data_IF_322784225009
#
_entry.id   IF_322784225009
#
_cell.length_a   1.000
_cell.length_b   1.000
_cell.length_c   1.000
_cell.angle_alpha   90.00
_cell.angle_beta   90.00
_cell.angle_gamma   90.00
#
_symmetry.space_group_name_H-M   'P 1'
#
loop_
_entity.id
_entity.type
_entity.pdbx_description
1 polymer ?
#
# COMPACT_ATOMS: atom_id res chain seq x y z
N UNK A 1 25.54 17.10 17.74
CA UNK A 1 24.18 17.04 16.98
C UNK A 1 24.39 15.97 15.32
N UNK A 2 23.61 15.33 15.37
CA UNK A 2 24.01 14.15 13.97
C UNK A 2 23.38 14.50 12.69
N UNK A 3 23.94 15.44 11.66
CA UNK A 3 23.62 16.16 11.26
C UNK A 3 22.50 14.90 9.83
N UNK A 4 22.89 14.06 10.16
CA UNK A 4 21.74 12.96 9.11
C UNK A 4 20.83 12.91 9.79
N UNK A 5 20.30 13.48 11.32
CA UNK A 5 18.82 13.19 11.68
C UNK A 5 18.33 14.26 11.38
N UNK A 6 18.52 15.39 10.97
CA UNK A 6 18.29 16.96 10.67
C UNK A 6 16.77 16.81 9.45
N UNK A 7 16.14 17.12 9.61
CA UNK A 7 15.22 16.76 8.60
C UNK A 7 15.00 17.29 7.07
N UNK A 8 15.59 18.85 7.45
CA UNK A 8 15.80 20.11 6.61
C UNK A 8 17.17 19.35 5.48
N UNK A 9 18.28 18.83 6.66
CA UNK A 9 19.31 18.03 5.75
C UNK A 9 18.91 17.04 4.92
N UNK A 10 18.12 16.13 5.70
CA UNK A 10 17.11 14.92 4.41
C UNK A 10 16.52 15.67 3.39
N UNK A 11 15.52 16.69 3.73
CA UNK A 11 15.15 17.23 2.53
C UNK A 11 15.99 17.63 1.27
N UNK A 12 16.74 18.49 1.86
CA UNK A 12 17.59 19.07 1.06
C UNK A 12 18.35 18.10 0.09
N UNK A 13 19.31 16.75 0.82
CA UNK A 13 19.69 15.78 0.38
C UNK A 13 19.01 15.05 -0.86
N UNK A 14 17.73 14.68 -0.64
CA UNK A 14 17.04 13.95 -0.75
C UNK A 14 16.92 15.19 -3.02
N UNK A 15 16.46 15.84 -2.62
CA UNK A 15 16.48 17.12 -3.48
C UNK A 15 17.85 17.23 -4.60
N UNK A 16 18.92 17.53 -3.89
CA UNK A 16 20.17 17.28 -4.28
C UNK A 16 20.20 16.30 -5.27
N UNK A 17 19.97 14.70 -4.81
CA UNK A 17 20.26 13.68 -5.44
C UNK A 17 19.02 13.98 -6.75
N UNK A 18 18.10 14.10 -6.64
CA UNK A 18 17.01 13.81 -7.69
C UNK A 18 17.86 14.87 -8.53
N UNK A 19 18.06 16.18 -8.61
CA UNK A 19 18.79 17.01 -9.04
C UNK A 19 19.83 16.83 -10.00
N UNK A 20 21.03 16.18 -9.18
CA UNK A 20 22.02 15.16 -9.60
C UNK A 20 21.99 14.42 -11.03
N UNK A 21 20.48 13.43 -10.23
CA UNK A 21 20.60 12.71 -11.45
C UNK A 21 19.58 12.91 -12.78
N UNK A 22 18.96 13.83 -12.51
CA UNK A 22 18.69 15.18 -13.96
C UNK A 22 19.72 15.44 -14.68
N UNK A 23 20.67 16.08 -13.99
CA UNK A 23 21.84 16.56 -14.52
C UNK A 23 22.77 15.17 -15.42
N UNK A 24 22.67 14.13 -14.85
CA UNK A 24 23.64 12.68 -15.49
C UNK A 24 23.41 12.81 -17.26
N UNK A 25 24.19 12.59 -17.79
CA UNK A 25 23.81 12.04 -19.48
C UNK A 25 23.28 11.02 -19.52
N UNK A 26 21.79 10.77 -20.01
CA UNK A 26 21.06 10.22 -20.26
C UNK A 26 21.33 9.07 -21.20
N UNK A 27 21.53 7.98 -21.02
CA UNK A 27 21.71 7.13 -22.02
C UNK A 27 20.38 6.74 -23.06
N UNK A 28 20.67 7.08 -23.97
CA UNK A 28 19.72 7.44 -25.09
C UNK A 28 19.65 6.12 -25.69
N UNK A 29 20.36 5.13 -25.67
CA UNK A 29 20.56 3.79 -26.30
C UNK A 29 21.16 3.82 -27.63
N UNK A 30 20.94 3.18 -28.70
CA UNK A 30 21.81 2.54 -30.08
C UNK A 30 19.98 2.09 -31.00
N UNK A 31 18.95 1.72 -30.21
CA UNK A 31 17.77 1.34 -31.06
C UNK A 31 16.65 1.94 -30.61
N UNK A 32 16.20 2.53 -31.67
CA UNK A 32 14.90 3.09 -32.03
C UNK A 32 13.90 2.96 -32.68
N UNK A 33 12.59 2.69 -32.17
CA UNK A 33 11.76 2.38 -33.00
C UNK A 33 10.85 3.45 -33.46
N UNK A 34 10.48 3.62 -34.99
CA UNK A 34 9.42 4.42 -35.37
C UNK A 34 8.21 4.01 -36.24
N UNK A 35 7.45 4.46 -35.54
CA UNK A 35 5.92 4.25 -36.01
C UNK A 35 5.40 5.53 -36.75
N UNK A 36 4.39 5.13 -37.58
CA UNK A 36 3.57 6.42 -38.24
C UNK A 36 4.61 6.45 -39.66
N UNK A 37 5.48 6.26 -40.09
CA UNK A 37 6.19 6.40 -41.37
C UNK A 37 6.51 5.42 -41.99
N UNK A 38 5.16 4.95 -42.45
CA UNK A 38 4.64 3.85 -43.72
C UNK A 38 5.57 3.55 -44.44
N UNK A 39 6.20 4.41 -45.53
CA UNK A 39 7.37 4.86 -46.61
C UNK A 39 8.55 5.07 -46.32
N UNK A 40 8.59 4.12 -44.67
CA UNK A 40 10.15 4.84 -44.57
C UNK A 40 11.45 5.33 -44.77
N UNK A 41 10.62 7.00 -45.23
CA UNK A 41 10.98 7.94 -45.22
C UNK A 41 12.22 8.25 -44.68
N UNK A 42 12.10 8.64 -43.60
CA UNK A 42 12.64 8.76 -42.12
C UNK A 42 14.31 8.24 -42.80
N UNK A 43 13.92 6.46 -42.66
CA UNK A 43 15.29 5.89 -42.88
C UNK A 43 16.12 6.70 -44.21
N UNK A 44 15.52 6.99 -44.96
CA UNK A 44 15.90 7.43 -46.67
C UNK A 44 17.01 8.79 -46.38
N UNK A 45 16.30 9.62 -45.16
CA UNK A 45 17.43 10.66 -44.35
C UNK A 45 18.34 10.34 -43.74
N UNK A 46 18.50 9.17 -43.19
CA UNK A 46 19.29 9.06 -41.94
C UNK A 46 20.52 7.86 -41.71
N UNK A 47 19.95 7.04 -43.43
CA UNK A 47 20.97 6.05 -43.43
C UNK A 47 22.25 6.10 -43.68
N UNK A 48 23.10 7.58 -43.53
CA UNK A 48 24.63 7.84 -43.30
C UNK A 48 24.52 7.40 -42.16
N UNK A 49 23.63 7.22 -40.65
CA UNK A 49 24.03 6.80 -39.16
C UNK A 49 23.54 6.13 -38.77
N UNK A 50 22.06 5.91 -39.31
CA UNK A 50 21.00 4.35 -38.50
C UNK A 50 21.20 3.44 -39.93
N UNK A 51 20.75 2.09 -39.20
CA UNK A 51 21.04 0.64 -40.43
C UNK A 51 19.14 0.27 -39.73
N UNK A 52 18.65 0.09 -40.45
CA UNK A 52 17.11 -1.06 -40.52
C UNK A 52 17.89 -1.97 -39.71
N UNK A 53 17.06 -2.37 -38.58
CA UNK A 53 17.18 -4.42 -37.50
C UNK A 53 16.42 -4.95 -37.98
N UNK A 54 16.15 -5.92 -38.30
CA UNK A 54 15.18 -6.73 -38.89
C UNK A 54 14.24 -7.25 -37.94
N UNK A 55 12.61 -7.32 -38.54
CA UNK A 55 11.87 -7.52 -37.55
C UNK A 55 12.04 -8.87 -36.20
N UNK A 56 12.12 -8.79 -35.33
CA UNK A 56 12.03 -9.67 -33.71
C UNK A 56 10.29 -10.51 -34.33
N UNK A 57 9.49 -9.98 -34.43
CA UNK A 57 8.26 -10.28 -34.93
C UNK A 57 7.35 -9.49 -35.91
N UNK A 58 6.60 -10.33 -36.86
CA UNK A 58 5.65 -9.53 -37.61
C UNK A 58 4.79 -8.73 -37.21
N UNK A 59 4.54 -8.55 -35.92
CA UNK A 59 3.27 -7.65 -35.54
C UNK A 59 3.69 -6.16 -35.39
N UNK A 60 4.69 -5.92 -35.26
CA UNK A 60 5.13 -4.56 -34.93
C UNK A 60 4.18 -3.71 -36.02
N UNK A 61 4.00 -2.81 -35.89
CA UNK A 61 3.57 -1.57 -36.48
C UNK A 61 4.31 -0.13 -37.07
N UNK A 62 5.83 -0.82 -36.92
CA UNK A 62 6.42 0.36 -36.78
C UNK A 62 7.98 -0.26 -37.32
N UNK A 63 8.99 0.23 -37.63
CA UNK A 63 10.52 -0.43 -37.87
C UNK A 63 11.56 0.11 -36.84
N UNK A 64 12.62 -0.78 -36.62
CA UNK A 64 14.03 -0.29 -35.83
C UNK A 64 14.71 -0.09 -36.16
N UNK A 65 15.49 1.10 -35.94
CA UNK A 65 16.50 1.70 -36.78
C UNK A 65 18.02 1.64 -35.48
N UNK A 66 18.52 1.49 -35.63
CA UNK A 66 20.39 1.12 -35.13
C UNK A 66 21.45 2.33 -35.09
N UNK A 67 22.08 2.60 -34.55
CA UNK A 67 23.02 3.61 -34.53
C UNK A 67 24.18 2.48 -34.95
N UNK A 68 25.05 2.89 -36.54
CA UNK A 68 26.06 2.61 -36.93
C UNK A 68 27.21 2.46 -36.26
N UNK A 69 27.66 1.54 -35.40
CA UNK A 69 29.08 2.05 -34.77
C UNK A 69 30.18 2.45 -35.64
N UNK A 70 30.71 3.44 -34.85
CA UNK A 70 31.83 4.62 -35.33
C UNK A 70 31.04 5.81 -35.76
N UNK A 71 29.82 6.18 -35.87
CA UNK A 71 28.91 7.57 -35.88
C UNK A 71 29.61 7.98 -34.17
N UNK A 72 30.25 8.88 -34.07
CA UNK A 72 30.85 9.82 -32.72
C UNK A 72 30.32 8.97 -31.50
N UNK A 73 30.55 8.54 -30.83
CA UNK A 73 30.45 8.64 -29.03
C UNK A 73 30.59 9.74 -28.57
N UNK A 74 29.01 10.60 -28.46
CA UNK A 74 28.90 11.98 -28.30
C UNK A 74 27.57 12.64 -28.68
N UNK A 75 27.20 11.96 -30.20
CA UNK A 75 25.64 12.47 -30.57
C UNK A 75 24.73 12.10 -30.12
N UNK A 76 23.84 13.10 -30.10
CA UNK A 76 22.57 12.62 -29.31
C UNK A 76 21.81 11.63 -30.36
N UNK A 77 21.68 10.38 -30.53
CA UNK A 77 21.49 10.03 -31.29
C UNK A 77 19.46 9.83 -31.88
N UNK A 78 19.46 10.32 -30.66
CA UNK A 78 17.70 10.68 -30.50
C UNK A 78 17.30 12.15 -31.27
N UNK A 79 17.91 13.26 -31.08
CA UNK A 79 17.91 14.30 -31.48
C UNK A 79 17.95 14.75 -33.11
N UNK A 80 19.04 13.83 -33.37
CA UNK A 80 18.93 13.76 -35.17
C UNK A 80 18.08 13.23 -35.96
N UNK A 81 17.08 11.92 -34.85
CA UNK A 81 16.18 11.34 -35.57
C UNK A 81 14.90 11.98 -35.34
N UNK A 82 14.56 13.17 -33.92
CA UNK A 82 13.82 13.89 -34.34
C UNK A 82 14.14 15.15 -35.49
N UNK A 83 14.73 16.03 -35.27
CA UNK A 83 15.40 16.61 -36.46
C UNK A 83 15.05 16.77 -37.77
N UNK A 84 15.70 14.78 -38.27
CA UNK A 84 14.95 14.45 -39.72
C UNK A 84 13.27 13.91 -39.78
N UNK A 85 12.93 13.91 -38.63
CA UNK A 85 11.53 13.87 -38.51
C UNK A 85 10.79 15.15 -38.73
N UNK A 86 11.00 15.91 -37.96
CA UNK A 86 10.90 17.50 -38.39
C UNK A 86 11.05 17.59 -39.88
N UNK A 87 11.74 17.67 -40.40
CA UNK A 87 12.00 18.56 -41.93
C UNK A 87 11.11 17.26 -42.67
N UNK A 88 10.22 16.39 -42.47
CA UNK A 88 9.55 15.72 -43.42
C UNK A 88 8.55 15.77 -43.27
N UNK A 89 7.78 17.11 -42.10
CA UNK A 89 6.12 17.34 -42.14
C UNK A 89 5.78 17.21 -41.02
N UNK A 90 5.04 17.51 -40.00
CA UNK A 90 4.91 17.45 -38.92
C UNK A 90 3.68 16.03 -38.33
N UNK A 91 3.52 15.47 -37.47
CA UNK A 91 2.34 14.99 -37.00
C UNK A 91 2.39 13.45 -36.67
N UNK A 92 2.84 12.61 -37.47
CA UNK A 92 2.88 10.96 -37.23
C UNK A 92 3.97 10.65 -36.87
N UNK A 93 5.06 10.41 -37.49
CA UNK A 93 6.55 9.83 -36.91
C UNK A 93 6.47 10.07 -35.18
N UNK A 94 6.37 9.13 -34.54
CA UNK A 94 7.15 8.62 -33.36
C UNK A 94 8.10 8.38 -33.13
N UNK A 95 9.16 8.51 -32.09
CA UNK A 95 10.16 7.89 -32.12
C UNK A 95 10.25 7.09 -30.56
N UNK A 96 10.35 5.86 -30.57
CA UNK A 96 10.14 5.42 -29.44
C UNK A 96 11.96 5.00 -28.79
N UNK A 97 12.21 4.88 -27.86
CA UNK A 97 13.49 4.40 -27.34
C UNK A 97 13.28 2.98 -26.74
N UNK A 98 14.38 1.74 -27.49
CA UNK A 98 14.15 0.33 -27.40
C UNK A 98 14.87 0.18 -26.21
N UNK A 99 16.76 0.48 -26.22
CA UNK A 99 17.55 -0.12 -25.28
C UNK A 99 18.16 1.43 -24.68
N UNK A 100 17.03 2.13 -24.68
CA UNK A 100 17.85 3.57 -23.83
C UNK A 100 16.56 4.15 -23.09
N UNK A 101 16.72 5.23 -22.07
CA UNK A 101 15.71 6.15 -20.86
C UNK A 101 15.28 7.49 -22.16
N UNK A 102 13.91 7.06 -22.38
CA UNK A 102 13.03 8.46 -23.24
C UNK A 102 13.28 9.71 -22.00
N UNK A 103 13.35 10.63 -22.58
CA UNK A 103 12.90 12.18 -21.22
C UNK A 103 12.38 12.03 -20.15
N UNK A 104 10.72 11.31 -20.73
CA UNK A 104 10.09 11.12 -19.92
C UNK A 104 10.75 10.10 -18.64
N UNK A 105 11.18 8.87 -19.12
CA UNK A 105 11.68 7.62 -18.44
C UNK A 105 12.94 8.56 -17.53
N UNK A 106 13.66 9.15 -17.76
CA UNK A 106 14.56 9.05 -16.88
C UNK A 106 14.30 10.46 -16.05
N UNK A 107 12.84 11.58 -16.18
CA UNK A 107 12.52 12.25 -15.46
C UNK A 107 11.86 11.38 -13.85
N UNK A 108 10.98 10.51 -14.30
CA UNK A 108 10.55 9.42 -13.80
C UNK A 108 11.55 8.95 -12.65
N UNK A 109 12.78 8.58 -13.30
CA UNK A 109 13.99 8.13 -12.41
C UNK A 109 14.40 8.49 -11.21
N UNK A 110 14.63 9.77 -11.59
CA UNK A 110 14.91 11.00 -10.89
C UNK A 110 14.16 11.05 -9.95
N UNK A 111 12.57 11.20 -10.18
CA UNK A 111 11.80 11.24 -9.03
C UNK A 111 11.75 10.33 -8.24
N UNK A 112 11.92 8.46 -8.81
CA UNK A 112 12.00 7.60 -8.23
C UNK A 112 12.96 7.73 -7.12
N UNK A 113 14.07 8.29 -7.50
CA UNK A 113 15.19 7.63 -6.11
C UNK A 113 14.60 9.34 -5.33
N UNK A 114 14.36 10.05 -5.72
CA UNK A 114 13.75 10.82 -4.55
C UNK A 114 12.76 10.08 -3.64
N UNK A 115 12.06 9.90 -4.28
CA UNK A 115 10.97 9.10 -3.48
C UNK A 115 11.36 7.78 -2.18
N UNK A 116 12.24 7.18 -3.24
CA UNK A 116 12.75 6.15 -2.48
C UNK A 116 13.35 6.48 -1.03
N UNK A 117 14.43 7.77 -1.14
CA UNK A 117 14.83 8.36 -0.24
C UNK A 117 14.31 8.99 0.99
N UNK A 118 12.82 10.02 0.62
CA UNK A 118 11.72 10.54 1.00
C UNK A 118 10.98 9.15 2.02
N UNK A 119 10.82 8.17 1.90
CA UNK A 119 10.34 6.73 1.95
C UNK A 119 10.75 6.34 3.16
N UNK A 120 12.51 6.08 3.01
CA UNK A 120 13.31 5.65 3.65
C UNK A 120 13.43 6.47 4.88
N UNK A 121 14.07 7.63 4.62
CA UNK A 121 14.06 8.66 5.58
C UNK A 121 13.43 9.40 6.70
N UNK A 122 12.09 9.15 6.07
CA UNK A 122 10.85 10.30 6.54
C UNK A 122 10.88 10.96 7.22
N UNK A 123 11.30 11.99 6.42
CA UNK A 123 11.79 13.59 6.72
C UNK A 123 10.43 14.51 7.18
N UNK A 124 9.16 13.87 6.44
CA UNK A 124 8.00 14.27 6.41
C UNK A 124 7.22 13.01 6.65
N UNK A 125 5.91 13.52 7.10
CA UNK A 125 4.99 12.18 6.87
C UNK A 125 4.36 11.64 5.69
N UNK A 126 4.68 10.42 5.63
CA UNK A 126 4.70 9.54 4.92
C UNK A 126 3.54 10.14 3.96
N UNK A 127 2.37 10.46 4.47
CA UNK A 127 1.05 10.57 3.95
C UNK A 127 1.15 11.86 2.56
N UNK A 128 2.23 12.92 3.34
CA UNK A 128 2.87 14.41 2.26
C UNK A 128 3.89 13.54 1.63
N UNK A 129 4.74 12.81 2.21
CA UNK A 129 5.51 12.41 0.64
C UNK A 129 4.87 11.37 -0.31
N UNK A 130 3.15 10.56 0.08
CA UNK A 130 2.42 10.06 -1.06
C UNK A 130 1.91 11.37 -1.58
N UNK A 131 1.88 11.90 -1.05
CA UNK A 131 0.76 13.44 -1.75
C UNK A 131 2.15 13.70 -3.08
N UNK A 132 2.63 14.18 -2.40
CA UNK A 132 4.05 14.93 -3.65
C UNK A 132 4.56 14.31 -4.58
N UNK A 133 3.78 12.46 -4.70
CA UNK A 133 4.49 11.68 -6.13
C UNK A 133 3.45 12.66 -6.91
N UNK A 134 2.21 12.75 -7.15
CA UNK A 134 1.13 12.88 -8.41
C UNK A 134 2.01 14.30 -8.30
N UNK A 135 1.88 15.46 -7.56
CA UNK A 135 2.50 16.34 -7.48
C UNK A 135 3.40 17.06 -8.79
N UNK A 136 4.65 15.98 -8.27
CA UNK A 136 6.03 15.69 -8.69
C UNK A 136 6.07 15.26 -10.35
N UNK A 137 4.91 14.35 -10.28
CA UNK A 137 5.10 13.45 -11.70
C UNK A 137 4.28 14.65 -12.75
N UNK A 138 3.62 15.51 -12.09
CA UNK A 138 2.82 16.59 -13.23
C UNK A 138 4.15 17.60 -13.01
N UNK A 139 4.75 18.15 -12.32
CA UNK A 139 5.70 19.28 -12.32
C UNK A 139 6.64 19.17 -13.46
N UNK A 140 7.34 17.61 -13.38
CA UNK A 140 8.12 16.89 -13.86
C UNK A 140 8.14 16.94 -15.61
N UNK A 141 6.53 16.64 -15.75
CA UNK A 141 5.81 16.82 -16.83
C UNK A 141 6.17 14.95 -17.30
N UNK A 142 6.12 13.64 -16.73
CA UNK A 142 5.96 12.59 -16.51
C UNK A 142 4.96 11.87 -16.60
N UNK A 143 3.59 12.54 -15.99
CA UNK A 143 2.32 12.50 -16.85
C UNK A 143 1.46 13.75 -16.51
N UNK A 144 0.45 13.58 -17.15
CA UNK A 144 -0.67 14.21 -17.18
C UNK A 144 -1.34 14.75 -15.50
N UNK A 145 -2.14 15.76 -15.73
CA UNK A 145 -3.04 15.79 -14.36
C UNK A 145 -4.06 14.76 -14.24
N UNK A 146 -4.62 14.65 -15.22
CA UNK A 146 -5.90 13.37 -15.37
C UNK A 146 -5.22 11.89 -14.52
N UNK A 147 -3.90 12.07 -15.52
CA UNK A 147 -3.46 10.30 -15.44
C UNK A 147 -2.93 10.29 -13.79
N UNK A 148 -2.18 11.34 -13.34
CA UNK A 148 -1.41 10.88 -11.67
C UNK A 148 -2.49 10.95 -10.91
N UNK A 149 -3.53 12.30 -11.07
CA UNK A 149 -4.79 12.18 -10.02
C UNK A 149 -5.46 10.61 -9.83
N UNK A 150 -5.70 9.45 -11.02
CA UNK A 150 -6.41 8.51 -11.29
C UNK A 150 -6.16 7.38 -10.12
N UNK A 151 -5.01 7.64 -10.38
CA UNK A 151 -4.09 6.56 -9.31
C UNK A 151 -4.22 6.64 -7.77
N UNK A 152 -4.98 8.01 -7.53
CA UNK A 152 -5.28 7.90 -6.06
C UNK A 152 -6.58 8.23 -5.92
N UNK A 153 -7.60 7.64 -6.84
CA UNK A 153 -8.57 7.04 -6.79
C UNK A 153 -8.86 5.40 -7.22
N UNK A 154 -7.84 4.78 -7.08
CA UNK A 154 -7.84 3.37 -7.38
C UNK A 154 -8.75 2.68 -7.17
N UNK A 155 -10.00 1.48 -7.30
CA UNK A 155 -10.70 0.87 -6.48
C UNK A 155 -10.20 0.29 -5.02
N UNK A 156 -9.34 -0.18 -5.46
CA UNK A 156 -8.44 -0.35 -3.66
C UNK A 156 -8.42 0.93 -2.59
N UNK A 157 -7.99 2.05 -3.49
CA UNK A 157 -8.15 3.02 -2.19
C UNK A 157 -9.26 3.29 -1.45
N UNK A 158 -10.22 3.35 -2.42
CA UNK A 158 -11.57 3.32 -1.65
C UNK A 158 -11.85 2.10 -0.77
N UNK A 159 -11.66 0.93 -1.03
CA UNK A 159 -11.80 -0.53 -0.47
C UNK A 159 -11.15 0.09 1.09
N UNK A 160 -9.62 0.31 0.85
CA UNK A 160 -8.97 1.01 2.13
C UNK A 160 -9.90 2.08 3.10
N UNK A 161 -10.11 2.99 2.62
CA UNK A 161 -10.75 3.96 2.95
C UNK A 161 -12.03 3.31 3.92
N UNK A 162 -13.10 2.55 3.07
CA UNK A 162 -14.29 1.94 3.49
C UNK A 162 -14.23 1.12 4.75
N UNK A 163 -12.78 0.32 5.10
CA UNK A 163 -12.34 -0.64 5.49
C UNK A 163 -12.01 -0.04 7.30
N UNK A 164 -11.52 0.92 6.68
CA UNK A 164 -11.09 2.35 7.77
C UNK A 164 -12.19 3.06 8.58
N UNK A 165 -13.38 3.37 7.94
CA UNK A 165 -14.54 4.04 8.50
C UNK A 165 -15.34 2.63 9.19
N UNK A 166 -15.23 1.37 8.52
CA UNK A 166 -16.02 0.49 9.32
C UNK A 166 -15.53 0.24 10.49
N UNK A 167 -14.38 -0.06 11.34
CA UNK A 167 -13.55 0.40 11.77
C UNK A 167 -13.97 1.51 13.18
N UNK A 168 -13.92 2.38 12.58
CA UNK A 168 -14.79 3.71 13.54
C UNK A 168 -15.85 3.27 13.56
N UNK A 169 -17.14 2.48 12.98
CA UNK A 169 -18.15 2.17 12.93
C UNK A 169 -18.08 1.18 14.51
N UNK A 170 -17.15 -0.10 14.20
CA UNK A 170 -17.38 -0.98 15.18
C UNK A 170 -17.05 -0.46 16.87
N UNK A 171 -15.93 1.27 16.62
CA UNK A 171 -15.28 1.40 18.46
C UNK A 171 -16.66 2.14 18.65
N UNK A 172 -17.42 3.15 17.50
CA UNK A 172 -18.52 4.02 17.98
C UNK A 172 -19.94 2.89 18.76
N UNK A 173 -20.18 1.62 18.20
CA UNK A 173 -20.82 0.68 19.05
C UNK A 173 -20.65 0.27 19.54
N UNK A 174 -19.45 0.65 20.52
CA UNK A 174 -18.81 0.08 21.74
C UNK A 174 -18.43 -1.52 21.51
N UNK A 175 -18.36 -2.25 20.07
CA UNK A 175 -18.20 -3.76 19.85
C UNK A 175 -16.70 -3.97 20.50
N UNK A 176 -15.77 -2.92 19.38
CA UNK A 176 -14.77 -3.14 20.35
C UNK A 176 -14.39 -3.27 21.96
N UNK A 177 -14.76 -2.22 22.54
CA UNK A 177 -14.98 -2.28 24.45
C UNK A 177 -15.54 -3.81 24.56
N UNK A 178 -16.50 -4.00 24.07
CA UNK A 178 -17.36 -5.43 24.54
C UNK A 178 -16.15 -6.56 23.98
N UNK A 179 -15.56 -6.35 22.48
CA UNK A 179 -14.42 -7.46 22.62
C UNK A 179 -13.50 -7.87 23.91
N UNK A 180 -12.79 -6.73 23.98
CA UNK A 180 -12.16 -6.18 25.45
C UNK A 180 -12.05 -6.53 26.64
N UNK A 181 -13.51 -5.82 26.96
CA UNK A 181 -13.87 -6.91 28.26
C UNK A 181 -14.17 -8.55 28.13
N UNK A 182 -14.81 -9.33 26.61
CA UNK A 182 -15.22 -10.43 26.72
C UNK A 182 -13.27 -11.41 27.06
N UNK A 183 -12.83 -11.12 25.95
CA UNK A 183 -11.19 -11.27 26.14
C UNK A 183 -10.72 -11.13 28.14
N UNK A 184 -10.57 -9.98 28.47
CA UNK A 184 -10.02 -9.83 29.68
C UNK A 184 -10.87 -10.55 30.78
N UNK A 185 -12.02 -10.81 30.63
CA UNK A 185 -12.59 -12.18 31.61
C UNK A 185 -12.03 -13.51 31.36
N UNK A 186 -11.79 -13.49 30.55
CA UNK A 186 -11.47 -15.23 30.23
C UNK A 186 -9.94 -15.52 30.26
N UNK A 187 -9.12 -14.24 30.59
CA UNK A 187 -7.65 -14.73 30.77
C UNK A 187 -7.53 -14.52 32.01
N UNK A 188 -8.26 -13.62 33.28
CA UNK A 188 -8.00 -13.46 34.42
C UNK A 188 -6.74 -13.01 35.07
N UNK A 189 -6.18 -13.05 36.09
CA UNK A 189 -5.35 -12.27 36.53
C UNK A 189 -3.72 -12.27 35.99
N UNK A 190 -3.51 -13.42 35.44
CA UNK A 190 -2.59 -13.69 34.76
C UNK A 190 -1.72 -12.62 33.42
N UNK A 191 -0.75 -11.93 33.73
CA UNK A 191 -0.11 -11.12 32.49
C UNK A 191 -0.07 -11.73 30.86
N UNK A 192 0.46 -13.42 31.41
CA UNK A 192 0.44 -14.07 30.05
C UNK A 192 -0.59 -14.18 29.83
N UNK A 193 -1.25 -15.15 30.38
CA UNK A 193 -2.10 -15.41 29.86
C UNK A 193 -3.35 -14.37 28.73
N UNK A 194 -3.16 -13.35 29.84
CA UNK A 194 -3.91 -12.01 29.26
C UNK A 194 -3.92 -11.56 27.97
N UNK A 195 -2.33 -11.45 28.13
CA UNK A 195 -1.67 -10.94 26.60
C UNK A 195 -2.02 -11.75 25.38
N UNK A 196 -1.36 -12.92 25.60
CA UNK A 196 -1.69 -14.09 24.75
C UNK A 196 -3.79 -14.20 24.70
N UNK A 197 -4.57 -14.34 24.93
CA UNK A 197 -5.50 -14.00 24.93
C UNK A 197 -6.31 -12.96 23.99
N UNK A 198 -5.99 -11.40 24.58
CA UNK A 198 -5.65 -10.34 23.78
C UNK A 198 -5.37 -10.09 22.47
N UNK A 199 -3.89 -11.06 22.33
CA UNK A 199 -3.08 -10.27 20.70
C UNK A 199 -3.39 -11.31 20.12
N UNK A 200 -4.02 -12.68 20.69
CA UNK A 200 -4.40 -13.34 19.59
C UNK A 200 -5.95 -13.64 19.20
N UNK A 201 -6.84 -13.06 20.17
CA UNK A 201 -8.29 -12.60 19.72
C UNK A 201 -8.41 -11.42 19.02
N UNK A 202 -7.79 -10.51 19.38
CA UNK A 202 -6.86 -9.08 18.36
C UNK A 202 -6.78 -9.74 16.98
N UNK A 203 -5.76 -10.02 16.97
CA UNK A 203 -5.27 -10.62 15.87
C UNK A 203 -5.60 -10.91 14.55
N UNK A 204 -6.50 -12.64 15.30
CA UNK A 204 -7.52 -12.51 14.51
C UNK A 204 -8.50 -11.83 14.10
N UNK A 205 -8.94 -11.37 14.96
CA UNK A 205 -9.90 -10.11 14.68
C UNK A 205 -9.66 -9.25 13.42
N UNK A 206 -8.41 -8.88 13.70
CA UNK A 206 -7.85 -8.26 12.40
C UNK A 206 -7.77 -8.89 10.83
N UNK A 207 -8.22 -10.10 10.66
CA UNK A 207 -8.40 -10.91 9.36
C UNK A 207 -9.82 -10.14 9.27
N UNK A 208 -10.97 -9.69 9.97
CA UNK A 208 -12.10 -8.91 8.90
C UNK A 208 -12.13 -7.70 9.54
N UNK A 209 -10.89 -6.59 9.98
CA UNK A 209 -10.81 -5.27 10.55
C UNK A 209 -9.44 -5.14 10.07
N UNK A 210 -9.42 -3.71 9.85
CA UNK A 210 -7.86 -2.71 9.17
C UNK A 210 -7.10 -3.31 10.62
N UNK A 211 -6.17 -4.00 10.30
CA UNK A 211 -4.86 -4.03 11.63
C UNK A 211 -4.29 -3.21 12.03
N UNK A 212 -4.16 -1.99 12.03
CA UNK A 212 -3.77 -0.46 12.53
C UNK A 212 -5.15 -0.70 13.27
N UNK A 213 -6.35 -0.63 13.08
CA UNK A 213 -7.20 -0.09 13.94
C UNK A 213 -7.36 -1.27 15.13
N UNK A 214 -7.44 -2.67 14.46
CA UNK A 214 -7.15 -3.84 16.00
C UNK A 214 -6.40 -3.25 16.69
N UNK A 215 -4.91 -2.89 16.07
CA UNK A 215 -4.03 -2.41 17.43
C UNK A 215 -4.25 -1.27 17.94
N UNK A 216 -4.62 -0.48 17.34
CA UNK A 216 -4.83 0.74 18.27
C UNK A 216 -5.75 0.62 19.41
N UNK A 217 -6.93 -0.28 19.20
CA UNK A 217 -7.84 -1.24 19.88
C UNK A 217 -7.32 -1.52 20.85
N UNK A 218 -6.40 -2.69 20.77
CA UNK A 218 -5.70 -3.57 21.86
C UNK A 218 -4.84 -2.52 22.54
N UNK A 219 -3.85 -1.72 22.47
CA UNK A 219 -3.31 -0.74 23.00
C UNK A 219 -4.37 0.00 23.77
N UNK A 220 -5.39 0.77 23.64
CA UNK A 220 -6.17 1.54 24.50
C UNK A 220 -6.93 0.80 25.93
N UNK A 221 -7.11 -1.06 25.03
CA UNK A 221 -7.53 -2.12 26.47
C UNK A 221 -6.24 -2.18 27.16
N UNK A 222 -5.18 -2.56 26.45
CA UNK A 222 -4.20 -2.52 27.48
C UNK A 222 -3.68 -1.69 28.39
N UNK A 223 -3.27 -0.51 27.87
CA UNK A 223 -2.21 0.64 28.20
C UNK A 223 -3.47 0.80 29.94
N UNK A 224 -4.31 1.39 29.90
CA UNK A 224 -5.24 1.56 31.32
C UNK A 224 -4.80 0.47 32.40
N UNK A 225 -4.69 -1.05 31.91
CA UNK A 225 -4.75 -2.15 33.08
C UNK A 225 -3.12 -1.83 33.02
N UNK A 226 -2.21 -1.87 32.57
CA UNK A 226 -0.93 -2.17 32.67
C UNK A 226 -0.72 -0.78 34.02
N UNK A 227 -1.49 0.26 34.24
CA UNK A 227 -1.35 1.12 34.77
C UNK A 227 -1.86 1.25 36.46
N UNK A 228 -2.82 0.60 36.21
CA UNK A 228 -3.54 0.35 37.17
C UNK A 228 -2.73 -1.48 37.89
N UNK A 229 -2.20 -2.23 37.18
CA UNK A 229 -1.28 -2.98 37.68
C UNK A 229 -0.32 -2.52 38.06
N UNK A 230 0.99 -1.33 38.27
CA UNK A 230 1.53 -0.52 38.22
C UNK A 230 2.92 -1.04 38.00
N UNK A 231 2.60 -1.66 36.23
CA UNK A 231 4.03 -1.52 34.97
C UNK A 231 4.43 -0.30 35.02
N UNK A 232 5.92 -1.05 34.92
CA UNK A 232 6.77 0.28 34.80
C UNK A 232 6.95 0.30 33.17
N UNK A 233 7.14 1.22 32.84
CA UNK A 233 7.62 1.40 31.05
C UNK A 233 8.88 0.70 31.25
N UNK A 234 9.18 0.38 29.91
CA UNK A 234 10.48 -0.57 29.78
C UNK A 234 10.72 -1.99 29.91
N UNK A 235 10.49 -2.35 30.87
CA UNK A 235 10.20 -3.92 31.95
C UNK A 235 9.71 -4.28 30.84
N UNK A 236 10.51 -6.04 30.71
CA UNK A 236 10.07 -6.88 30.12
C UNK A 236 8.30 -7.48 29.77
N UNK A 237 8.23 -6.92 31.42
CA UNK A 237 6.31 -6.92 31.21
C UNK A 237 5.67 -6.35 30.43
N UNK A 238 6.32 -4.70 30.17
CA UNK A 238 5.80 -3.84 29.27
C UNK A 238 5.67 -4.22 27.71
N UNK A 239 7.23 -4.46 27.52
CA UNK A 239 7.65 -4.74 26.29
C UNK A 239 6.06 -6.00 25.66
N UNK A 240 6.15 -6.91 26.62
CA UNK A 240 5.86 -8.00 25.79
C UNK A 240 4.23 -7.69 25.81
N UNK A 241 4.03 -6.84 26.86
CA UNK A 241 2.23 -6.61 26.37
C UNK A 241 2.37 -5.55 25.78
N UNK A 242 2.69 -4.86 25.22
CA UNK A 242 2.57 -3.73 24.52
C UNK A 242 3.07 -4.67 23.00
N UNK A 243 4.33 -4.87 22.79
CA UNK A 243 4.86 -5.73 21.18
C UNK A 243 4.20 -6.71 20.90
N UNK A 244 3.41 -7.55 22.04
CA UNK A 244 2.61 -8.74 21.21
C UNK A 244 1.62 -8.45 20.06
N UNK A 245 0.93 -6.93 20.75
CA UNK A 245 -0.10 -6.70 20.09
C UNK A 245 -0.24 -6.28 18.81
N UNK A 246 0.62 -5.17 17.80
CA UNK A 246 0.81 -5.06 16.73
C UNK A 246 1.55 -6.25 15.63
N UNK A 247 2.14 -7.41 16.55
CA UNK A 247 2.64 -8.42 15.98
C UNK A 247 1.98 -9.32 15.64
N UNK A 248 1.09 -9.94 16.32
CA UNK A 248 -0.13 -10.34 16.23
C UNK A 248 -1.49 -10.13 15.55
N UNK A 249 -2.06 -8.48 15.50
CA UNK A 249 -2.55 -7.83 14.64
C UNK A 249 -1.93 -8.04 12.89
N UNK A 250 -0.78 -7.36 12.72
CA UNK A 250 0.18 -7.62 11.35
C UNK A 250 -0.05 -8.82 11.03
N UNK A 251 0.36 -10.03 11.95
CA UNK A 251 0.19 -11.22 11.28
C UNK A 251 -1.30 -12.19 10.85
N UNK A 252 -2.53 -11.24 11.67
CA UNK A 252 -3.75 -11.97 11.64
C UNK A 252 -4.19 -10.98 10.43
N UNK A 253 -3.75 -9.89 9.99
CA UNK A 253 -3.91 -8.58 8.90
C UNK A 253 -3.95 -9.49 7.68
N UNK A 254 -2.84 -10.70 7.19
CA UNK A 254 -2.98 -11.40 6.13
C UNK A 254 -3.93 -11.99 5.70
N UNK A 255 -4.48 -12.35 7.04
CA UNK A 255 -5.44 -13.60 6.29
C UNK A 255 -6.87 -13.46 5.73
N UNK A 256 -6.85 -12.37 5.28
CA UNK A 256 -7.90 -11.72 3.88
C UNK A 256 -7.63 -10.64 3.54
N UNK A 257 -8.41 -10.12 2.53
CA UNK A 257 -7.67 -8.19 1.78
C UNK A 257 -8.43 -7.44 2.72
N UNK A 258 -9.68 -7.52 3.54
CA UNK A 258 -9.69 -6.61 4.63
C UNK A 258 -8.48 -6.56 5.76
N UNK A 259 -7.83 -7.14 5.86
CA UNK A 259 -7.18 -7.17 6.94
C UNK A 259 -6.00 -6.33 7.47
N UNK A 260 -5.18 -6.26 6.06
CA UNK A 260 -4.11 -5.38 5.82
C UNK A 260 -4.27 -4.79 4.42
N UNK A 261 -4.24 -3.35 4.19
CA UNK A 261 -4.13 -2.65 3.03
C UNK A 261 -2.90 -3.28 1.75
N UNK A 262 -1.99 -3.52 2.49
CA UNK A 262 -1.27 -4.67 1.39
C UNK A 262 -1.18 -5.92 0.34
N UNK A 263 -2.86 -6.66 1.45
CA UNK A 263 -3.04 -7.47 1.07
C UNK A 263 -3.93 -7.12 -0.78
N UNK A 264 -4.57 -6.58 -0.28
CA UNK A 264 -5.45 -5.86 -1.27
C UNK A 264 -5.03 -5.35 -2.87
N UNK A 265 -4.04 -4.51 -2.36
CA UNK A 265 -2.70 -3.85 -3.23
C UNK A 265 -1.91 -4.95 -3.78
N UNK A 266 -1.87 -5.69 -3.09
CA UNK A 266 -0.93 -7.23 -3.44
C UNK A 266 -1.80 -7.79 -4.81
N UNK A 267 -3.08 -7.87 -4.15
CA UNK A 267 -3.82 -8.76 -5.73
C UNK A 267 -4.48 -8.13 -6.63
N UNK A 268 -4.86 -7.02 -6.51
CA UNK A 268 -4.70 -6.21 -7.77
C UNK A 268 -3.78 -5.50 -8.83
N UNK A 269 -2.52 -5.60 -8.08
CA UNK A 269 -1.03 -5.87 -8.91
C UNK A 269 -0.60 -6.85 -9.71
N UNK A 270 -1.40 -7.56 -8.74
CA UNK A 270 -1.41 -9.24 -9.19
C UNK A 270 -2.15 -9.26 -10.54
N UNK A 271 -2.85 -8.76 -10.60
CA UNK A 271 -4.24 -8.99 -11.75
C UNK A 271 -3.58 -8.08 -12.97
N UNK A 272 -3.10 -6.76 -12.60
CA UNK A 272 -2.66 -5.93 -13.59
C UNK A 272 -1.08 -6.48 -13.86
N UNK A 273 -0.32 -6.40 -13.28
CA UNK A 273 0.43 -7.41 -13.96
C UNK A 273 0.37 -9.20 -15.31
N UNK A 274 -0.12 -9.45 -14.43
CA UNK A 274 -0.27 -11.08 -14.70
C UNK A 274 -1.64 -11.77 -15.50
N UNK A 275 -2.64 -10.76 -15.39
CA UNK A 275 -3.93 -11.29 -15.72
C UNK A 275 -4.69 -11.92 -14.65
N UNK A 276 -3.63 -12.60 -13.73
CA UNK A 276 -4.16 -13.42 -12.62
C UNK A 276 -5.32 -12.33 -11.96
N UNK A 277 -6.25 -13.14 -11.20
CA UNK A 277 -7.20 -12.51 -10.30
C UNK A 277 -7.42 -13.56 -9.02
N UNK A 278 -7.00 -13.01 -8.34
CA UNK A 278 -6.82 -13.78 -7.01
C UNK A 278 -8.51 -13.06 -6.27
N UNK A 279 -9.48 -13.94 -5.80
CA UNK A 279 -11.03 -13.14 -5.69
C UNK A 279 -10.63 -13.28 -3.92
N UNK A 280 -11.90 -12.60 -3.29
CA UNK A 280 -11.24 -12.45 -1.95
C UNK A 280 -11.16 -14.35 -0.98
N UNK A 281 -12.36 -15.21 -1.96
CA UNK A 281 -12.29 -16.32 -0.95
C UNK A 281 -11.18 -17.04 -1.25
N UNK A 282 -10.93 -16.86 -2.44
CA UNK A 282 -9.15 -17.77 -2.78
C UNK A 282 -8.25 -17.25 -1.79
N UNK A 283 -7.90 -16.05 -1.67
CA UNK A 283 -7.51 -15.01 -1.02
C UNK A 283 -7.33 -15.86 0.94
N UNK A 284 -8.45 -15.99 1.00
CA UNK A 284 -9.01 -16.07 2.65
C UNK A 284 -8.43 -17.35 2.95
N UNK A 285 -8.80 -18.70 1.69
CA UNK A 285 -8.38 -19.96 1.66
C UNK A 285 -7.19 -20.29 1.95
N UNK A 286 -6.40 -19.55 0.98
CA UNK A 286 -5.03 -19.36 1.15
C UNK A 286 -4.14 -18.76 2.18
N UNK A 287 -4.41 -17.78 2.49
CA UNK A 287 -3.83 -16.98 3.91
C UNK A 287 -4.12 -17.22 5.39
N UNK A 288 -5.72 -17.41 5.38
CA UNK A 288 -6.39 -17.44 6.39
C UNK A 288 -5.73 -18.45 7.55
N UNK A 289 -5.10 -20.04 6.74
CA UNK A 289 -4.80 -20.82 7.61
C UNK A 289 -3.40 -20.52 7.88
N UNK A 290 -2.74 -19.97 7.60
CA UNK A 290 -1.19 -19.19 7.68
C UNK A 290 -1.52 -18.39 9.12
N UNK A 291 -2.40 -16.91 8.55
CA UNK A 291 -2.82 -15.95 9.77
C UNK A 291 -3.05 -17.06 11.06
N UNK A 292 -3.61 -17.96 11.47
CA UNK A 292 -4.02 -18.67 12.33
C UNK A 292 -2.74 -19.39 13.27
N UNK A 293 -1.74 -19.27 12.72
CA UNK A 293 -0.55 -20.01 12.78
C UNK A 293 -0.10 -19.05 13.36
N UNK A 294 0.49 -18.05 12.33
CA UNK A 294 1.36 -16.70 13.02
C UNK A 294 1.11 -15.94 13.86
N UNK A 295 -0.37 -15.61 14.02
CA UNK A 295 -1.04 -14.98 14.93
C UNK A 295 -0.25 -15.16 16.37
N UNK A 296 -0.48 -16.56 16.49
CA UNK A 296 -0.32 -17.50 17.93
C UNK A 296 1.25 -17.19 18.36
N UNK A 297 1.91 -18.07 16.86
CA UNK A 297 3.73 -17.70 16.92
C UNK A 297 4.49 -16.28 17.17
N UNK A 298 3.57 -15.58 16.21
CA UNK A 298 4.57 -14.05 16.45
C UNK A 298 4.28 -13.92 18.27
N UNK A 299 3.17 -14.27 18.89
CA UNK A 299 3.41 -13.95 20.40
C UNK A 299 4.17 -14.48 21.18
N UNK A 300 4.35 -15.74 20.67
CA UNK A 300 5.22 -16.46 21.43
C UNK A 300 6.87 -15.83 20.96
N UNK A 301 6.93 -15.38 20.07
CA UNK A 301 8.36 -15.15 19.61
C UNK A 301 8.54 -14.21 20.37
N UNK A 302 7.32 -12.85 21.07
CA UNK A 302 7.44 -11.97 21.36
C UNK A 302 7.77 -12.27 23.05
N UNK A 303 7.12 -13.16 23.58
CA UNK A 303 7.20 -13.73 24.45
C UNK A 303 8.84 -14.68 25.61
N UNK A 304 8.84 -14.94 24.36
CA UNK A 304 10.34 -15.92 24.17
C UNK A 304 11.42 -14.63 24.56
N UNK A 305 11.43 -13.58 23.71
CA UNK A 305 12.46 -12.52 23.99
C UNK A 305 11.98 -11.72 25.12
N UNK A 306 10.92 -11.23 25.55
CA UNK A 306 10.55 -10.48 26.55
C UNK A 306 10.09 -10.84 27.37
N UNK A 307 10.26 -12.09 28.04
CA UNK A 307 9.72 -13.06 29.35
C UNK A 307 9.05 -12.21 30.17
N UNK A 308 7.64 -12.06 30.63
CA UNK A 308 7.02 -11.10 31.50
C UNK A 308 7.33 -11.85 32.74
N UNK A 309 7.56 -10.95 33.84
CA UNK A 309 7.40 -11.32 35.11
C UNK A 309 5.71 -12.20 35.74
N UNK A 310 5.99 -13.07 36.29
CA UNK A 310 4.76 -13.84 36.78
C UNK A 310 4.37 -13.24 38.13
N UNK A 311 5.29 -13.05 38.82
CA UNK A 311 4.37 -12.37 40.50
C UNK A 311 3.71 -11.19 39.54
N UNK A 312 3.69 -10.69 38.91
CA UNK A 312 2.89 -9.30 38.43
C UNK A 312 1.72 -10.05 38.25
N UNK A 313 -0.05 -9.53 39.02
CA UNK A 313 -1.09 -9.75 38.77
C UNK A 313 -1.70 -8.80 38.37
N UNK A 314 -2.45 -8.64 37.28
CA UNK A 314 -3.40 -7.88 36.12
C UNK A 314 -4.76 -7.69 37.19
N UNK A 315 -5.44 -6.61 37.54
CA UNK A 315 -6.61 -6.25 38.31
C UNK A 315 -8.03 -7.10 37.76
N UNK A 316 -8.93 -7.88 38.08
CA UNK A 316 -9.84 -8.48 37.68
C UNK A 316 -10.98 -7.39 37.09
N UNK A 317 -11.14 -7.93 35.93
CA UNK A 317 -12.37 -7.30 35.15
C UNK A 317 -14.06 -8.28 36.20
N UNK A 318 -14.42 -7.46 36.72
CA UNK A 318 -15.79 -7.66 37.48
C UNK A 318 -16.51 -7.36 36.41
N UNK A 319 -16.79 -6.20 36.08
CA UNK A 319 -18.16 -5.92 34.90
C UNK A 319 -18.27 -6.61 34.24
N UNK A 320 -20.09 -6.91 34.43
CA UNK A 320 -20.71 -7.87 33.24
C UNK A 320 -20.91 -7.03 32.16
N UNK A 321 -20.57 -8.01 31.30
CA UNK A 321 -20.84 -7.32 29.90
C UNK A 321 -22.48 -7.32 29.71
N UNK A 322 -23.17 -6.64 29.54
CA UNK A 322 -24.41 -5.93 29.76
C UNK A 322 -25.06 -6.97 28.03
N UNK A 323 -26.76 -6.91 28.28
CA UNK A 323 -26.66 -7.37 27.02
C UNK A 323 -26.35 -6.63 25.51
N UNK A 324 -26.47 -7.33 24.07
CA UNK A 324 -26.36 -6.32 23.50
C UNK A 324 -27.30 -5.36 22.99
N UNK A 325 -26.29 -4.32 22.60
CA UNK A 325 -27.24 -3.34 22.36
C UNK A 325 -28.12 -2.85 21.09
N UNK A 326 -28.86 -2.47 20.46
CA UNK A 326 -29.86 -1.94 19.25
C UNK A 326 -28.56 -1.55 18.48
N UNK A 327 -27.30 -1.04 18.43
CA UNK A 327 -26.68 0.14 17.40
C UNK A 327 -25.55 -1.06 17.34
N UNK A 328 -24.63 -2.00 18.59
CA UNK A 328 -24.10 -3.27 18.53
C UNK A 328 -24.51 -3.92 17.01
N UNK A 329 -26.08 -4.54 17.11
CA UNK A 329 -26.48 -5.55 16.62
C UNK A 329 -26.76 -5.21 15.28
N UNK A 330 -27.28 -3.85 14.69
CA UNK A 330 -27.12 -2.84 13.43
C UNK A 330 -25.42 -3.23 12.89
N UNK A 331 -24.98 -2.58 13.63
CA UNK A 331 -23.47 -2.69 13.33
C UNK A 331 -22.77 -3.72 12.70
N UNK A 332 -23.00 -4.67 13.72
CA UNK A 332 -22.55 -6.65 13.33
C UNK A 332 -23.46 -6.79 11.99
N UNK A 333 -24.75 -6.74 12.14
CA UNK A 333 -25.59 -6.85 11.04
C UNK A 333 -25.33 -6.36 9.17
N UNK A 334 -24.71 -5.11 9.45
CA UNK A 334 -24.40 -4.29 7.86
C UNK A 334 -22.98 -4.55 7.43
N UNK A 335 -21.96 -4.90 8.84
CA UNK A 335 -20.86 -5.31 8.21
C UNK A 335 -21.19 -6.91 7.46
N UNK A 336 -21.40 -7.34 8.27
CA UNK A 336 -21.70 -9.34 7.88
C UNK A 336 -22.27 -9.15 6.67
N UNK A 337 -23.22 -8.25 5.85
CA UNK A 337 -23.88 -8.11 5.17
C UNK A 337 -22.68 -8.02 3.92
N UNK A 338 -22.00 -6.88 3.92
CA UNK A 338 -20.85 -6.42 3.64
C UNK A 338 -19.72 -7.23 2.98
N UNK A 339 -19.55 -8.03 4.29
CA UNK A 339 -18.64 -9.39 3.81
C UNK A 339 -19.14 -10.32 3.06
N UNK A 340 -20.13 -10.82 3.27
CA UNK A 340 -21.10 -11.50 2.57
C UNK A 340 -20.84 -11.08 1.08
N UNK A 341 -21.27 -9.91 0.82
CA UNK A 341 -21.11 -9.72 -0.43
C UNK A 341 -19.77 -9.65 -1.23
N UNK A 342 -18.53 -9.28 -0.55
CA UNK A 342 -17.42 -9.28 -1.14
C UNK A 342 -16.90 -11.39 -0.97
N UNK A 343 -16.92 -11.57 -0.23
CA UNK A 343 -17.23 -13.10 -0.81
C UNK A 343 -18.20 -13.95 -1.40
N UNK A 344 -19.15 -13.52 -2.20
CA UNK A 344 -20.07 -13.70 -3.03
C UNK A 344 -19.40 -12.55 -4.80
N UNK A 345 -18.42 -11.84 -4.72
CA UNK A 345 -18.23 -11.44 -5.76
C UNK A 345 -18.54 -12.11 -6.84
N UNK A 346 -18.18 -12.95 -6.40
CA UNK A 346 -17.61 -13.96 -7.68
C UNK A 346 -19.38 -14.37 -8.91
N UNK A 347 -20.14 -14.43 -7.58
CA UNK A 347 -21.62 -14.88 -8.13
C UNK A 347 -22.37 -13.09 -8.48
N UNK A 348 -21.81 -12.08 -7.98
CA UNK A 348 -22.61 -10.99 -8.77
C UNK A 348 -22.30 -9.89 -9.59
N UNK A 349 -20.92 -10.25 -9.65
CA UNK A 349 -19.63 -9.38 -9.85
C UNK A 349 -19.52 -8.14 -9.59
N UNK A 350 -20.34 -7.45 -8.83
CA UNK A 350 -20.12 -6.18 -8.23
C UNK A 350 -18.89 -6.08 -7.51
N UNK A 351 -17.82 -4.80 -7.66
CA UNK A 351 -16.78 -4.61 -7.39
C UNK A 351 -16.90 -4.66 -5.69
N UNK A 352 -15.63 -4.71 -5.23
CA UNK A 352 -15.92 -4.23 -3.64
C UNK A 352 -15.39 -2.55 -3.72
N UNK A 353 -15.28 -2.21 -4.28
CA UNK A 353 -15.32 -0.54 -4.24
C UNK A 353 -16.93 0.15 -4.51
N UNK A 354 -17.68 -0.73 -4.82
CA UNK A 354 -18.68 -0.37 -4.74
C UNK A 354 -19.67 -0.73 -3.91
N UNK A 355 -19.50 -2.17 -3.29
CA UNK A 355 -20.06 -2.81 -2.20
C UNK A 355 -19.56 -2.15 -0.86
N UNK A 356 -18.31 -1.40 -0.92
CA UNK A 356 -17.97 -0.55 0.47
C UNK A 356 -18.56 0.30 0.55
N UNK A 357 -18.66 1.16 -0.20
CA UNK A 357 -19.28 2.21 -0.24
C UNK A 357 -21.24 2.56 0.37
N UNK A 358 -21.70 1.52 -0.26
CA UNK A 358 -22.70 0.88 0.15
C UNK A 358 -22.88 0.47 1.27
N UNK A 359 -22.39 -0.02 1.73
CA UNK A 359 -22.22 -0.44 3.59
C UNK A 359 -21.56 0.75 4.48
N UNK A 360 -20.95 1.71 4.00
CA UNK A 360 -20.89 3.11 4.60
C UNK A 360 -22.20 3.81 4.38
N UNK A 361 -22.49 4.14 3.42
CA UNK A 361 -24.09 4.56 3.38
C UNK A 361 -25.49 3.83 3.99
N UNK A 362 -25.10 2.50 3.99
CA UNK A 362 -25.96 1.85 5.13
C UNK A 362 -25.99 2.50 6.78
N UNK A 363 -24.56 2.68 6.96
CA UNK A 363 -24.35 2.30 8.50
C UNK A 363 -24.66 4.16 9.12
N UNK A 364 -24.46 5.02 7.76
CA UNK A 364 -25.31 6.65 8.12
C UNK A 364 -26.69 6.18 8.59
N UNK A 365 -27.30 5.66 7.55
CA UNK A 365 -28.86 5.40 7.54
C UNK A 365 -29.17 4.85 8.62
N UNK A 366 -28.52 3.46 8.86
CA UNK A 366 -28.87 3.13 10.11
C UNK A 366 -28.70 3.88 11.71
N UNK A 367 -28.46 4.90 11.73
CA UNK A 367 -27.63 5.87 12.82
C UNK A 367 -26.58 5.07 13.60
N UNK A 368 -25.68 4.45 13.08
CA UNK A 368 -24.76 4.03 13.74
C UNK A 368 -23.61 5.26 13.35
N UNK A 369 -23.33 5.77 12.49
CA UNK A 369 -22.62 6.66 12.70
C UNK A 369 -23.04 8.20 11.66
N UNK A 370 -22.44 9.03 12.12
CA UNK A 370 -22.83 10.32 11.23
C UNK A 370 -21.46 10.93 10.51
N UNK A 371 -21.38 11.57 9.88
CA UNK A 371 -20.51 12.31 8.87
C UNK A 371 -19.33 12.90 8.98
N UNK A 372 -19.86 13.76 10.39
CA UNK A 372 -18.49 13.78 11.27
C UNK A 372 -17.99 13.16 12.20
N UNK A 373 -17.73 11.62 11.89
CA UNK A 373 -17.32 10.64 12.44
C UNK A 373 -16.15 9.86 11.61
N UNK A 374 -16.35 10.42 10.26
CA UNK A 374 -15.16 9.64 9.14
C UNK A 374 -14.37 10.80 9.12
#
# INVERSE_FOLDING_TARGET
MNILKNKSFQLIAAAILAGVIMLLPRPEGTRFEIKGDPQQKLLGQVQDRFRLVPPESEKSKGYVLETIAGSRSGDRPAEDLEQAAARLGQGKITIGYVNGLSPTAHRFLATLVFLIFMFVLEPIPLEVTALCIGVLLILIGVSDVKSAWAAYMHPVVLFIMCCLIFAIALDKAGLTKRMGQFVARKAGESVTRFTFILACGLGIASTVMHDAAATAIAIAAMLPLMRAAGIQPHTNTAKFMMLALPFACSSGGMGTLVGGGRCMVSAAFLKEFTGVEINFLDWALFAMPAALVTVPASVAAVWLVFRPDPSIKLPRFEDSLGPWTSLEKRTVLILAAVFVAWLTKSWHGLDYSVTGPLGVAALIMARVLVWEDI
#
